data_IF_059381080724
#
_entry.id   IF_059381080724
#
_cell.length_a   1.000
_cell.length_b   1.000
_cell.length_c   1.000
_cell.angle_alpha   90.00
_cell.angle_beta   90.00
_cell.angle_gamma   90.00
#
_symmetry.space_group_name_H-M   'P 1'
#
loop_
_entity.id
_entity.type
_entity.pdbx_description
1 polymer ?
#
# COMPACT_ATOMS: atom_id res chain seq x y z
N UNK A 1 -2.28 20.82 -20.86
CA UNK A 1 -3.16 20.78 -19.78
C UNK A 1 -3.34 19.68 -18.66
N UNK A 2 -2.90 20.23 -17.76
CA UNK A 2 -2.26 19.03 -16.23
C UNK A 2 -3.93 18.34 -15.99
N UNK A 3 -4.40 16.83 -15.95
CA UNK A 3 -4.86 16.06 -15.66
C UNK A 3 -5.39 16.21 -13.77
N UNK A 4 -4.25 17.19 -13.12
CA UNK A 4 -4.74 17.55 -11.72
C UNK A 4 -6.22 18.80 -11.77
N UNK A 5 -6.28 19.33 -12.93
CA UNK A 5 -7.55 20.16 -12.58
C UNK A 5 -9.09 19.82 -12.59
N UNK A 6 -9.24 18.62 -12.96
CA UNK A 6 -10.32 17.27 -13.43
C UNK A 6 -10.84 16.98 -11.98
N UNK A 7 -9.99 16.59 -11.13
CA UNK A 7 -10.31 15.56 -10.04
C UNK A 7 -10.60 16.35 -8.72
N UNK A 8 -10.65 17.66 -8.27
CA UNK A 8 -11.50 18.40 -7.08
C UNK A 8 -10.77 18.24 -6.41
N UNK A 9 -9.16 18.42 -6.35
CA UNK A 9 -8.06 18.43 -4.87
C UNK A 9 -8.05 17.58 -4.60
N UNK A 10 -7.85 16.42 -4.75
CA UNK A 10 -7.29 14.66 -4.70
C UNK A 10 -5.91 14.85 -5.08
N UNK A 11 -5.33 14.10 -3.80
CA UNK A 11 -4.08 14.08 -3.87
C UNK A 11 -3.61 12.71 -4.77
N UNK A 12 -2.86 12.96 -5.85
CA UNK A 12 -2.40 11.79 -6.61
C UNK A 12 -0.70 11.28 -6.04
N UNK A 13 -0.52 10.19 -6.14
CA UNK A 13 0.92 9.51 -5.77
C UNK A 13 0.90 8.66 -6.87
N UNK A 14 2.15 9.15 -7.23
CA UNK A 14 2.57 7.95 -8.17
C UNK A 14 3.52 6.88 -7.87
N UNK A 15 3.67 5.77 -8.04
CA UNK A 15 4.63 4.26 -7.48
C UNK A 15 4.97 3.98 -8.69
N UNK A 16 6.76 2.97 -8.29
CA UNK A 16 6.70 2.11 -9.32
C UNK A 16 5.98 0.84 -8.90
N UNK A 17 5.71 0.56 -9.84
CA UNK A 17 5.19 -0.97 -9.91
C UNK A 17 6.11 -1.99 -9.78
N UNK A 18 6.32 -3.13 -9.68
CA UNK A 18 7.48 -4.14 -9.28
C UNK A 18 6.62 -5.90 -9.43
N UNK A 19 6.53 -6.74 -9.82
CA UNK A 19 6.63 -8.30 -9.77
C UNK A 19 7.15 -8.34 -8.28
N UNK A 20 7.79 -8.35 -8.12
CA UNK A 20 7.85 -8.47 -6.60
C UNK A 20 7.61 -8.21 -5.81
N UNK A 21 6.90 -9.23 -4.98
CA UNK A 21 5.78 -8.40 -3.80
C UNK A 21 5.84 -7.85 -2.69
N UNK A 22 7.67 -8.35 -2.56
CA UNK A 22 8.56 -6.85 -1.05
C UNK A 22 8.54 -5.52 -1.73
N UNK A 23 9.06 -5.37 -3.07
CA UNK A 23 8.89 -3.82 -3.46
C UNK A 23 7.63 -3.36 -4.09
N UNK A 24 6.88 -4.09 -4.08
CA UNK A 24 5.44 -3.06 -4.31
C UNK A 24 5.02 -2.59 -3.37
N UNK A 25 4.67 -3.71 -2.54
CA UNK A 25 4.39 -3.01 -1.08
C UNK A 25 5.20 -2.31 -0.55
N UNK A 26 6.56 -2.12 -0.50
CA UNK A 26 7.54 -1.37 -0.02
C UNK A 26 6.78 0.09 -0.74
N UNK A 27 6.76 0.18 -1.90
CA UNK A 27 6.27 1.39 -3.28
C UNK A 27 5.20 2.15 -2.66
N UNK A 28 4.10 1.05 -2.31
CA UNK A 28 2.98 1.39 -2.55
C UNK A 28 2.73 2.06 -1.14
N UNK A 29 4.02 2.11 0.06
CA UNK A 29 3.19 3.07 1.56
C UNK A 29 3.93 4.40 1.01
N UNK A 30 4.63 4.82 -0.27
CA UNK A 30 5.00 5.93 -0.66
C UNK A 30 3.98 6.89 -0.33
N UNK A 31 4.43 8.47 0.75
CA UNK A 31 5.52 8.47 0.31
C UNK A 31 6.69 8.60 1.64
N UNK A 32 6.06 7.26 2.81
CA UNK A 32 6.88 6.24 3.13
C UNK A 32 7.71 5.71 3.23
N UNK A 33 9.03 5.45 3.55
CA UNK A 33 10.08 4.62 3.35
C UNK A 33 10.02 3.68 4.08
N UNK A 34 10.03 2.31 3.58
CA UNK A 34 9.99 1.50 4.20
C UNK A 34 11.02 0.46 4.12
N UNK A 35 11.97 0.00 5.23
CA UNK A 35 13.05 -0.53 5.67
C UNK A 35 13.18 -2.16 5.50
N UNK A 36 12.14 -2.20 5.47
CA UNK A 36 11.65 -3.84 5.51
C UNK A 36 10.22 -4.13 5.35
N UNK A 37 10.26 -5.13 4.34
CA UNK A 37 9.03 -5.92 4.30
C UNK A 37 8.65 -7.56 4.55
N UNK A 38 7.94 -8.12 5.13
CA UNK A 38 8.13 -8.84 6.11
C UNK A 38 7.17 -9.94 4.94
N UNK A 39 6.93 -10.66 4.26
CA UNK A 39 6.09 -11.71 3.56
C UNK A 39 5.62 -13.10 3.75
N UNK A 40 4.31 -13.39 4.26
CA UNK A 40 3.70 -14.58 4.79
C UNK A 40 2.96 -15.20 3.54
N UNK A 41 2.82 -16.50 3.69
CA UNK A 41 2.28 -17.05 2.75
C UNK A 41 0.35 -17.15 2.35
N UNK A 42 0.10 -16.90 3.85
CA UNK A 42 -1.38 -15.81 3.55
C UNK A 42 -1.65 -14.54 2.46
N UNK A 43 -0.85 -14.36 1.90
CA UNK A 43 -1.42 -12.86 1.70
C UNK A 43 -0.96 -11.65 2.48
N UNK A 44 -0.33 -12.10 3.31
CA UNK A 44 -0.47 -10.88 4.51
C UNK A 44 1.29 -10.37 4.49
N UNK A 45 1.58 -9.33 4.47
CA UNK A 45 2.49 -8.43 4.63
C UNK A 45 2.86 -7.60 5.70
N UNK A 46 4.01 -7.99 6.78
CA UNK A 46 4.90 -7.12 7.57
C UNK A 46 5.79 -5.43 7.25
N UNK A 47 4.97 -3.78 7.16
CA UNK A 47 5.98 -3.48 6.69
C UNK A 47 6.56 -2.67 7.83
N UNK A 48 8.14 -2.45 7.91
CA UNK A 48 8.56 -2.15 9.32
C UNK A 48 9.23 -0.51 8.73
N UNK A 49 8.71 0.29 9.17
CA UNK A 49 9.01 2.01 9.20
C UNK A 49 9.70 2.48 10.08
N UNK A 50 10.87 3.46 10.21
CA UNK A 50 11.04 4.22 10.94
C UNK A 50 10.40 4.95 11.96
N UNK A 51 9.94 5.00 13.30
CA UNK A 51 9.02 5.45 14.15
C UNK A 51 8.87 6.83 13.62
N UNK A 52 9.62 7.74 12.94
CA UNK A 52 8.83 8.96 12.89
C UNK A 52 8.24 8.92 11.16
N UNK A 53 8.22 7.73 11.04
CA UNK A 53 7.57 7.80 9.35
C UNK A 53 6.30 6.80 9.86
N UNK A 54 5.97 6.15 10.87
CA UNK A 54 4.88 5.58 11.13
C UNK A 54 3.70 5.82 10.93
N UNK A 55 3.59 7.38 11.54
CA UNK A 55 2.37 8.11 11.48
C UNK A 55 2.15 8.43 9.65
N UNK A 56 2.83 8.69 9.09
CA UNK A 56 3.06 9.17 7.69
C UNK A 56 2.67 7.84 6.89
N UNK A 57 3.49 6.66 7.14
CA UNK A 57 3.30 5.12 5.92
C UNK A 57 1.56 4.71 6.44
N UNK A 58 0.81 5.00 7.93
CA UNK A 58 -0.46 5.10 8.66
C UNK A 58 -1.43 6.23 7.77
N UNK A 59 -0.77 7.39 7.45
CA UNK A 59 -1.92 7.96 6.81
C UNK A 59 -3.03 8.31 7.33
N UNK A 60 -4.01 9.45 7.49
CA UNK A 60 -4.77 9.86 7.94
C UNK A 60 -6.24 9.00 8.35
N UNK A 61 -6.20 8.52 9.30
CA UNK A 61 -7.23 7.50 9.77
C UNK A 61 -6.93 6.29 8.91
N UNK A 62 -5.38 5.85 8.66
CA UNK A 62 -5.00 4.61 8.40
C UNK A 62 -5.77 4.53 6.44
N UNK A 63 -6.11 5.95 5.87
CA UNK A 63 -5.89 5.89 4.33
C UNK A 63 -5.34 5.16 3.52
N UNK A 64 -3.71 5.43 4.18
CA UNK A 64 -2.74 5.36 3.22
C UNK A 64 -2.51 3.64 2.91
N UNK A 65 -2.52 3.01 4.11
CA UNK A 65 -2.48 1.55 4.45
C UNK A 65 -3.70 1.05 3.86
N UNK A 66 -4.45 1.60 3.82
CA UNK A 66 -6.17 0.38 3.36
C UNK A 66 -5.98 0.85 1.92
N UNK A 67 -5.45 2.15 0.72
CA UNK A 67 -4.63 2.61 -0.35
C UNK A 67 -4.02 1.26 -1.04
N UNK A 68 -2.90 1.40 0.04
CA UNK A 68 -1.95 -0.03 -0.37
C UNK A 68 -2.67 -1.19 -0.59
N UNK A 69 -3.06 -1.54 0.62
CA UNK A 69 -3.57 -2.88 0.44
C UNK A 69 -4.84 -3.21 -0.54
N UNK A 70 -5.10 -1.91 -0.76
CA UNK A 70 -6.43 -2.49 -2.26
C UNK A 70 -5.45 -2.11 -3.51
N UNK A 71 -4.28 -1.35 -3.39
CA UNK A 71 -3.28 -1.65 -4.44
C UNK A 71 -2.64 -2.76 -5.19
N UNK A 72 -2.14 -3.16 -3.81
CA UNK A 72 -1.21 -4.52 -3.81
C UNK A 72 -2.50 -5.99 -4.15
N UNK A 73 -3.50 -6.11 -3.41
CA UNK A 73 -4.35 -7.21 -2.93
C UNK A 73 -3.77 -8.03 -1.84
N UNK A 74 -2.88 -7.48 -1.40
CA UNK A 74 -2.53 -7.79 0.08
C UNK A 74 -2.89 -7.40 1.39
N UNK A 75 -2.66 -7.89 2.12
CA UNK A 75 -2.95 -7.71 3.64
C UNK A 75 -1.71 -7.31 4.12
N UNK A 76 -1.82 -5.61 4.39
CA UNK A 76 -0.81 -4.92 5.14
C UNK A 76 -0.70 -4.90 6.70
N UNK A 77 0.17 -4.81 7.29
CA UNK A 77 0.47 -4.69 8.32
C UNK A 77 2.06 -3.69 8.98
N UNK A 78 1.66 -2.27 9.20
CA UNK A 78 2.54 -1.59 9.11
C UNK A 78 3.11 -1.07 10.62
N UNK A 79 4.40 -0.99 10.83
CA UNK A 79 4.86 -1.60 12.47
C UNK A 79 6.19 -0.61 12.31
N UNK A 80 6.65 -0.10 13.58
CA UNK A 80 7.65 0.83 13.98
C UNK A 80 8.91 -0.41 13.87
N UNK A 81 9.99 -0.13 13.20
CA UNK A 81 11.40 -0.54 13.49
C UNK A 81 11.66 -1.12 14.81
N UNK A 82 11.57 -0.22 15.72
CA UNK A 82 11.84 -0.03 17.05
C UNK A 82 10.76 -1.02 17.95
N UNK A 83 9.35 -0.80 17.78
CA UNK A 83 8.62 -1.49 18.54
C UNK A 83 7.47 -2.64 17.80
N UNK A 84 8.09 -3.38 17.47
CA UNK A 84 7.16 -4.51 16.42
C UNK A 84 6.26 -4.48 16.67
N UNK A 85 5.88 -4.91 18.25
CA UNK A 85 4.73 -5.56 18.91
C UNK A 85 3.76 -4.85 19.02
N UNK A 86 4.03 -3.02 19.22
CA UNK A 86 3.46 -2.42 18.91
C UNK A 86 2.17 -2.30 17.64
N UNK A 87 0.98 -2.46 17.89
CA UNK A 87 0.33 -2.41 16.62
C UNK A 87 -0.81 -1.51 17.32
N UNK A 88 -0.80 -0.08 15.96
CA UNK A 88 -1.52 1.17 15.65
C UNK A 88 -2.82 1.00 15.41
N UNK A 89 -3.58 2.24 15.49
CA UNK A 89 -5.22 2.25 15.23
C UNK A 89 -5.07 2.46 13.73
N UNK A 90 -5.50 1.10 12.78
CA UNK A 90 -5.86 1.84 11.32
C UNK A 90 -4.29 1.35 10.88
N UNK A 91 -3.24 0.65 11.41
CA UNK A 91 -1.90 -0.06 10.84
C UNK A 91 -1.75 -1.35 9.90
N UNK A 92 -3.41 -2.08 10.28
CA UNK A 92 -3.14 -2.83 9.92
C UNK A 92 -4.55 -2.58 8.75
N UNK A 93 -4.47 -3.10 7.16
CA UNK A 93 -5.53 -2.99 6.15
C UNK A 93 -5.69 -4.30 5.86
N UNK A 94 -6.77 -4.79 5.45
CA UNK A 94 -6.85 -5.85 4.69
C UNK A 94 -7.40 -5.42 3.08
N UNK A 95 -6.98 -6.41 2.27
CA UNK A 95 -7.21 -5.60 0.63
C UNK A 95 -8.95 -7.13 0.84
N UNK A 96 -10.05 -6.34 0.83
CA UNK A 96 -10.86 -7.03 0.24
C UNK A 96 -10.86 -7.62 -1.29
N UNK A 97 -11.55 -8.67 -1.60
CA UNK A 97 -11.51 -8.96 -2.45
C UNK A 97 -12.01 -7.85 -4.07
N UNK A 98 -11.11 -7.52 -4.76
CA UNK A 98 -11.42 -6.69 -6.04
C UNK A 98 -11.88 -8.08 -7.14
N UNK A 99 -13.87 -8.02 -7.11
CA UNK A 99 -13.80 -8.76 -8.17
C UNK A 99 -13.41 -8.65 -9.71
N UNK A 100 -12.03 -9.18 -9.69
CA UNK A 100 -11.73 -8.97 -11.27
C UNK A 100 -12.57 -9.79 -12.88
N UNK A 101 -13.83 -8.96 -12.34
CA UNK A 101 -14.24 -9.11 -14.12
C UNK A 101 -14.16 -7.65 -14.91
N UNK A 102 -13.70 -8.27 -15.59
CA UNK A 102 -13.52 -7.58 -17.31
C UNK A 102 -12.59 -6.01 -17.08
N UNK A 103 -11.17 -6.32 -17.91
CA UNK A 103 -10.96 -6.12 -19.58
C UNK A 103 -10.84 -6.75 -20.06
N UNK A 104 -11.45 -8.24 -21.10
CA UNK A 104 -11.99 -7.99 -22.03
C UNK A 104 -10.34 -8.12 -22.95
N UNK A 105 -10.53 -9.09 -23.39
CA UNK A 105 -9.50 -9.55 -24.47
C UNK A 105 -9.59 -8.50 -25.75
N UNK A 106 -8.28 -8.05 -26.14
CA UNK A 106 -8.64 -7.76 -27.85
C UNK A 106 -7.73 -8.85 -28.47
N UNK A 107 -8.36 -9.18 -29.62
CA UNK A 107 -7.87 -10.63 -30.25
C UNK A 107 -7.04 -9.70 -31.11
N UNK A 108 -5.71 -10.98 -31.88
CA UNK A 108 -5.37 -10.92 -33.27
C UNK A 108 -4.47 -10.03 -33.58
N UNK A 109 -3.34 -10.03 -34.01
CA UNK A 109 -2.31 -10.60 -35.32
C UNK A 109 -1.46 -11.49 -35.63
#
# INVERSE_FOLDING_TARGET
MAVSNELGQEKIDIIEWSDDAEKFIGNSLSPAKVNLVEISERREAKAFVPEDQLSLAIGKGGQNVRLAAKLTGWKIDVRSQTRPEEILEGGVAEASPVNTKETTEDPKE
#
